data_IF_446807817351
#
_entry.id   IF_446807817351
#
_cell.length_a   1.000
_cell.length_b   1.000
_cell.length_c   1.000
_cell.angle_alpha   90.00
_cell.angle_beta   90.00
_cell.angle_gamma   90.00
#
_symmetry.space_group_name_H-M   'P 1'
#
loop_
_entity.id
_entity.type
_entity.pdbx_description
1 polymer ?
#
# COMPACT_ATOMS: atom_id res chain seq x y z
N UNK A 1 -12.06 -5.58 2.53
CA UNK A 1 -12.03 -4.32 2.02
C UNK A 1 -10.36 -3.57 1.42
N UNK A 2 -9.50 -4.21 1.47
CA UNK A 2 -8.47 -4.15 1.08
C UNK A 2 -8.07 -3.32 -0.70
N UNK A 3 -8.48 -4.29 -1.67
CA UNK A 3 -8.63 -4.17 -2.89
C UNK A 3 -8.78 -2.51 -3.34
N UNK A 4 -10.06 -1.97 -3.02
CA UNK A 4 -10.22 -1.11 -2.92
C UNK A 4 -9.66 0.23 -2.78
N UNK A 5 -9.13 -0.08 -1.09
CA UNK A 5 -8.14 0.65 -0.52
C UNK A 5 -6.41 0.82 -1.57
N UNK A 6 -6.22 -0.11 -1.86
CA UNK A 6 -5.07 -0.37 -2.75
C UNK A 6 -5.64 0.35 -4.18
N UNK A 7 -6.68 0.46 -4.75
CA UNK A 7 -6.66 0.77 -6.01
C UNK A 7 -6.99 2.39 -5.72
N UNK A 8 -7.33 3.31 -4.60
CA UNK A 8 -7.43 4.37 -4.15
C UNK A 8 -5.92 4.83 -3.77
N UNK A 9 -5.23 4.32 -2.42
CA UNK A 9 -3.88 4.62 -2.93
C UNK A 9 -3.13 4.72 -4.28
N UNK A 10 -3.20 4.09 -5.70
CA UNK A 10 -2.61 3.89 -6.36
C UNK A 10 -3.12 5.22 -7.61
N UNK A 11 -4.56 5.19 -6.96
CA UNK A 11 -4.90 6.81 -7.87
C UNK A 11 -4.47 7.85 -7.27
N UNK A 12 -4.21 8.34 -5.76
CA UNK A 12 -3.71 9.43 -5.35
C UNK A 12 -2.22 9.07 -5.11
N UNK A 13 -1.59 8.50 -5.19
CA UNK A 13 -0.24 8.73 -5.41
C UNK A 13 0.68 9.25 -5.81
N UNK A 14 0.14 9.93 -6.89
CA UNK A 14 0.49 11.14 -7.17
C UNK A 14 0.94 12.60 -6.28
N UNK A 15 0.14 12.72 -5.41
CA UNK A 15 0.07 13.46 -4.26
C UNK A 15 0.68 12.76 -3.07
N UNK A 16 1.54 13.27 -1.98
CA UNK A 16 1.80 13.12 -1.34
C UNK A 16 1.67 13.12 0.17
N UNK A 17 0.23 14.48 -0.29
CA UNK A 17 -0.29 14.57 1.22
C UNK A 17 -1.79 14.10 1.44
N UNK A 18 -1.87 13.81 0.08
CA UNK A 18 -3.25 13.09 -0.09
C UNK A 18 -3.28 11.77 -0.14
N UNK A 19 -2.27 11.07 -0.35
CA UNK A 19 -1.73 9.60 0.02
C UNK A 19 -1.30 9.02 1.23
N UNK A 20 -0.85 10.29 1.97
CA UNK A 20 -0.38 10.19 3.27
C UNK A 20 -1.86 9.88 4.30
N UNK A 21 -2.58 10.87 3.76
CA UNK A 21 -4.69 11.09 4.55
C UNK A 21 -5.31 9.78 4.26
N UNK A 22 -5.15 9.48 2.94
CA UNK A 22 -6.06 7.98 2.30
C UNK A 22 -4.73 6.91 2.78
N UNK A 23 -3.79 6.89 3.32
CA UNK A 23 -3.24 5.74 3.84
C UNK A 23 -4.14 5.33 5.31
N UNK A 24 -3.65 6.82 5.94
CA UNK A 24 -4.10 6.41 7.30
C UNK A 24 -5.73 6.18 7.23
N UNK A 25 -6.43 6.36 6.78
CA UNK A 25 -7.90 6.26 6.06
C UNK A 25 -8.16 4.87 5.87
N UNK A 26 -7.26 4.46 5.09
CA UNK A 26 -7.34 2.93 5.01
C UNK A 26 -6.99 2.21 5.80
N UNK A 27 -6.25 2.45 6.98
CA UNK A 27 -6.02 1.88 8.26
C UNK A 27 -6.55 1.43 8.74
N UNK A 28 -7.46 2.93 9.77
CA UNK A 28 -8.30 2.96 10.20
C UNK A 28 -9.56 1.75 9.84
N UNK A 29 -9.92 1.68 8.38
CA UNK A 29 -10.99 1.19 7.58
C UNK A 29 -10.52 -0.58 7.43
N UNK A 30 -9.08 -0.69 7.47
CA UNK A 30 -9.11 -2.36 7.20
C UNK A 30 -8.40 -3.10 8.99
N UNK A 31 -9.27 -4.21 8.47
CA UNK A 31 -8.71 -5.34 10.13
C UNK A 31 -7.29 -5.38 10.13
N UNK A 32 -6.41 -5.99 11.31
CA UNK A 32 -5.06 -6.19 11.22
C UNK A 32 -4.58 -7.60 9.99
N UNK A 33 -5.40 -8.12 10.07
CA UNK A 33 -4.84 -9.36 8.98
C UNK A 33 -4.66 -8.66 7.26
N UNK A 34 -5.62 -7.78 7.54
CA UNK A 34 -5.21 -7.05 5.83
C UNK A 34 -4.42 -5.72 6.26
N UNK A 35 -4.05 -5.08 7.21
CA UNK A 35 -3.00 -4.24 7.50
C UNK A 35 -1.79 -4.76 6.97
N UNK A 36 -1.71 -6.07 7.13
CA UNK A 36 0.14 -6.54 6.88
C UNK A 36 -0.07 -7.01 5.41
N UNK A 37 -1.21 -7.03 4.97
CA UNK A 37 -1.07 -6.80 2.99
C UNK A 37 -0.58 -5.94 2.90
N UNK A 38 -1.48 -4.73 3.14
CA UNK A 38 -1.58 -3.18 2.81
C UNK A 38 -0.30 -2.33 3.05
N UNK A 39 0.41 -3.18 3.96
CA UNK A 39 1.91 -2.53 4.41
C UNK A 39 2.84 -3.31 3.25
N UNK A 40 2.71 -4.56 2.70
CA UNK A 40 3.50 -5.49 1.86
C UNK A 40 3.57 -4.83 0.76
N UNK A 41 2.27 -4.53 0.27
CA UNK A 41 1.80 -4.11 -0.76
C UNK A 41 2.48 -2.02 -0.78
N UNK A 42 2.13 -1.52 0.09
CA UNK A 42 2.67 -0.21 -0.29
C UNK A 42 4.53 -0.24 -0.19
N UNK A 43 5.39 -0.93 0.62
CA UNK A 43 5.96 -0.91 0.44
C UNK A 43 7.06 -1.45 -1.01
N UNK A 44 6.41 -3.10 -1.56
CA UNK A 44 6.48 -3.29 -3.17
C UNK A 44 6.36 -2.57 -4.20
N UNK A 45 5.55 -1.38 -4.01
CA UNK A 45 4.84 -0.45 -5.12
C UNK A 45 5.36 1.30 -5.11
N UNK A 46 5.52 1.46 -3.54
CA UNK A 46 6.03 2.97 -3.57
C UNK A 46 7.22 2.96 -2.11
N UNK A 47 7.80 2.28 -1.89
CA UNK A 47 9.01 2.00 -1.21
C UNK A 47 10.07 3.10 -1.90
N UNK A 48 10.37 3.32 -3.00
CA UNK A 48 11.29 4.40 -3.69
C UNK A 48 11.13 6.00 -3.72
N UNK A 49 9.72 5.74 -3.40
CA UNK A 49 8.90 7.52 -3.79
C UNK A 49 8.29 8.15 -2.27
N UNK A 50 7.97 6.86 -1.11
CA UNK A 50 7.47 7.61 -0.35
C UNK A 50 7.47 6.27 0.84
N UNK A 51 8.48 5.77 1.23
CA UNK A 51 9.59 5.05 2.51
C UNK A 51 9.52 5.56 3.72
N UNK A 52 9.51 7.09 3.53
CA UNK A 52 9.84 7.88 4.88
C UNK A 52 8.49 7.93 5.10
N UNK A 53 7.43 8.11 4.56
CA UNK A 53 5.50 7.87 4.74
C UNK A 53 5.46 6.50 5.23
N UNK A 54 5.96 5.34 4.55
CA UNK A 54 5.20 4.47 5.10
C UNK A 54 5.90 3.57 6.34
N UNK A 55 7.56 4.54 6.40
CA UNK A 55 7.99 4.05 7.94
C UNK A 55 7.34 4.92 8.81
N UNK A 56 7.11 6.01 8.69
CA UNK A 56 6.44 7.02 9.28
C UNK A 56 5.08 6.69 9.67
N UNK A 57 4.21 6.08 9.19
CA UNK A 57 2.74 5.60 9.63
C UNK A 57 2.52 4.51 9.86
N UNK A 58 3.07 3.29 9.53
CA UNK A 58 3.86 2.03 10.32
C UNK A 58 4.34 1.47 11.60
N UNK A 59 4.97 2.87 11.79
CA UNK A 59 6.08 2.62 12.60
C UNK A 59 5.04 3.40 13.88
N UNK A 60 4.23 3.95 13.55
CA UNK A 60 3.43 4.65 14.95
C UNK A 60 2.33 4.04 15.10
N UNK A 61 1.85 2.84 14.60
CA UNK A 61 0.83 2.29 15.29
C UNK A 61 0.97 0.65 16.30
N UNK A 62 1.78 0.25 15.93
CA UNK A 62 2.57 -0.98 16.47
C UNK A 62 3.78 -1.35 16.71
N UNK A 63 4.22 -1.24 17.85
CA UNK A 63 5.80 -1.49 18.30
C UNK A 63 6.14 -2.83 18.42
N UNK A 64 5.80 -4.05 17.55
CA UNK A 64 5.79 -5.40 17.83
C UNK A 64 5.39 -5.47 16.00
N UNK A 65 6.32 -5.87 15.27
CA UNK A 65 6.31 -6.91 14.21
C UNK A 65 5.97 -6.10 12.79
N UNK A 66 7.13 -5.62 12.10
CA UNK A 66 7.42 -5.74 10.67
C UNK A 66 8.89 -6.03 10.74
N UNK A 67 9.56 -7.12 10.12
CA UNK A 67 10.97 -7.71 9.85
C UNK A 67 10.64 -7.42 8.51
N UNK A 68 10.64 -6.41 7.89
CA UNK A 68 10.79 -6.27 6.23
C UNK A 68 11.72 -6.49 5.71
N UNK A 69 12.20 -7.69 5.41
CA UNK A 69 12.94 -8.59 4.90
C UNK A 69 13.27 -8.07 3.68
N UNK A 70 13.74 -7.01 2.37
CA UNK A 70 13.82 -6.85 1.03
C UNK A 70 13.88 -8.03 0.33
N UNK A 71 13.26 -9.02 0.25
CA UNK A 71 13.28 -9.77 -0.63
C UNK A 71 13.33 -9.53 -1.94
N UNK A 72 14.28 -9.63 -2.36
CA UNK A 72 14.85 -8.87 -3.83
C UNK A 72 13.84 -9.70 -5.37
N UNK A 73 13.62 -8.76 -6.24
CA UNK A 73 13.16 -9.13 -7.17
C UNK A 73 12.83 -10.21 -7.78
N UNK A 74 11.87 -9.66 -8.50
CA UNK A 74 10.87 -10.70 -9.12
C UNK A 74 9.36 -10.88 -8.87
N UNK A 75 8.24 -10.23 -8.38
CA UNK A 75 6.96 -10.45 -8.67
C UNK A 75 6.38 -9.83 -9.80
N UNK A 76 6.44 -10.64 -10.81
CA UNK A 76 5.99 -9.99 -12.09
C UNK A 76 4.14 -10.13 -12.27
N UNK A 77 3.66 -9.02 -11.76
CA UNK A 77 2.51 -8.45 -12.21
C UNK A 77 2.12 -9.26 -13.26
N UNK A 78 1.83 -10.22 -13.71
CA UNK A 78 0.96 -10.54 -15.21
C UNK A 78 -0.06 -9.79 -15.17
N UNK A 79 0.11 -8.49 -15.71
CA UNK A 79 -1.33 -7.62 -15.97
C UNK A 79 -2.50 -8.39 -16.38
N UNK A 80 -3.17 -8.52 -15.44
CA UNK A 80 -4.68 -8.87 -16.17
C UNK A 80 -5.11 -7.12 -15.70
N UNK A 81 -4.99 -6.26 -17.08
CA UNK A 81 -6.21 -5.31 -16.73
C UNK A 81 -7.38 -5.66 -17.49
N UNK A 82 -8.47 -5.55 -16.59
CA UNK A 82 -9.73 -5.83 -16.47
C UNK A 82 -9.91 -4.97 -18.23
N UNK A 83 -10.16 -6.00 -18.98
CA UNK A 83 -10.81 -5.09 -20.19
C UNK A 83 -12.14 -4.06 -19.87
N UNK A 84 -11.93 -2.54 -19.91
CA UNK A 84 -13.11 -1.74 -20.00
C UNK A 84 -12.76 -1.45 -21.22
N UNK A 85 -13.48 -1.97 -22.14
CA UNK A 85 -13.83 -1.28 -23.44
C UNK A 85 -14.88 -2.01 -24.17
N UNK A 86 -16.08 -2.62 -24.25
CA UNK A 86 -16.93 -2.85 -25.24
C UNK A 86 -17.98 -2.28 -24.68
N UNK A 87 -18.02 -0.83 -25.56
CA UNK A 87 -18.62 0.30 -26.21
C UNK A 87 -18.10 1.57 -26.81
#
# INVERSE_FOLDING_TARGET
MLEYIKMVLWKVSFDKALFEKELRKGMAQLETEELVLLEDWCYELFYDKYHTILSNIFRGENCKRSSYQPQGTSKVYTGSRPNILGF
#
